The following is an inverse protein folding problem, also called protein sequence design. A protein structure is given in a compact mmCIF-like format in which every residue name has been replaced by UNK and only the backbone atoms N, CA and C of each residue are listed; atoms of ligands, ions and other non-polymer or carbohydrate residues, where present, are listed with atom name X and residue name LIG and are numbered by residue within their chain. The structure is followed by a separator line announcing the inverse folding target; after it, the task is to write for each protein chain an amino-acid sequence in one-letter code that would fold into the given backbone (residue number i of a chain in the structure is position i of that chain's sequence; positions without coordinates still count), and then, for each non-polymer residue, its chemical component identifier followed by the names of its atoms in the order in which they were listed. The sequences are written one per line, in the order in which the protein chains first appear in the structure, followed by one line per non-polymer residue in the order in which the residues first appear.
data_IF_273199097238
#
_entry.id   IF_273199097238
#
_cell.length_a   1.000
_cell.length_b   1.000
_cell.length_c   1.000
_cell.angle_alpha   90.00
_cell.angle_beta   90.00
_cell.angle_gamma   90.00
#
_symmetry.space_group_name_H-M   'P 1'
#
loop_
_entity.id
_entity.type
_entity.pdbx_description
1 polymer ?
#
# COMPACT_ATOMS: atom_id res chain seq x y z
N UNK A 1 7.77 -13.34 -11.31
CA UNK A 1 8.57 -12.52 -10.68
C UNK A 1 7.62 -11.98 -9.99
N UNK A 2 7.39 -12.01 -8.35
CA UNK A 2 6.95 -10.91 -7.45
C UNK A 2 6.65 -9.81 -8.29
N UNK A 3 5.29 -9.14 -8.05
CA UNK A 3 5.24 -8.02 -8.43
C UNK A 3 5.46 -6.91 -7.65
N UNK A 4 5.68 -5.81 -8.26
CA UNK A 4 6.43 -4.63 -7.68
C UNK A 4 5.58 -3.50 -7.69
N UNK A 5 5.81 -2.68 -6.86
CA UNK A 5 4.94 -0.93 -6.69
C UNK A 5 4.85 -0.47 -7.87
N UNK A 6 5.94 -0.56 -8.41
CA UNK A 6 6.27 0.59 -9.53
C UNK A 6 5.86 -0.10 -10.74
N UNK A 7 5.59 -1.35 -11.02
CA UNK A 7 4.64 -2.23 -12.19
C UNK A 7 2.90 -1.75 -11.56
N UNK A 8 2.51 -2.14 -10.64
CA UNK A 8 1.32 -1.87 -10.06
C UNK A 8 0.89 -0.13 -10.30
N UNK A 9 1.54 0.56 -10.03
CA UNK A 9 1.47 1.89 -10.21
C UNK A 9 1.26 2.08 -11.58
N UNK A 10 2.05 1.98 -12.13
CA UNK A 10 1.76 2.18 -13.49
C UNK A 10 0.53 1.59 -14.36
N UNK A 11 0.02 0.39 -13.87
CA UNK A 11 -0.71 0.03 -14.51
C UNK A 11 -1.74 0.18 -14.03
N UNK A 12 -1.56 1.10 -12.90
CA UNK A 12 -3.14 1.51 -12.22
C UNK A 12 -3.45 2.79 -12.62
N UNK A 13 -2.18 3.82 -12.75
CA UNK A 13 -2.12 4.88 -14.18
C UNK A 13 -2.56 5.22 -15.14
N UNK A 14 -1.99 3.95 -15.64
CA UNK A 14 -3.11 3.39 -16.81
C UNK A 14 -4.57 3.58 -17.35
N UNK A 15 -4.87 2.74 -16.07
CA UNK A 15 -6.82 2.65 -16.06
C UNK A 15 -7.07 3.76 -16.17
N UNK A 16 -6.55 4.43 -15.01
CA UNK A 16 -6.88 5.89 -14.44
C UNK A 16 -6.91 6.98 -15.60
N UNK A 17 -5.85 7.47 -16.07
CA UNK A 17 -5.12 8.03 -17.55
C UNK A 17 -6.53 7.66 -18.57
N UNK A 18 -7.38 6.25 -18.36
CA UNK A 18 -8.17 5.93 -19.81
C UNK A 18 -9.35 5.77 -19.72
N UNK A 19 -10.43 6.79 -19.75
CA UNK A 19 -11.41 7.56 -18.97
C UNK A 19 -12.52 5.82 -19.12
N UNK A 20 -12.29 5.19 -20.63
CA UNK A 20 -12.87 4.00 -20.58
C UNK A 20 -13.17 2.97 -19.87
N UNK A 21 -11.72 2.71 -19.36
CA UNK A 21 -11.31 2.11 -18.09
C UNK A 21 -11.85 2.42 -16.87
N UNK A 22 -11.67 3.19 -16.61
CA UNK A 22 -11.59 4.23 -15.48
C UNK A 22 -13.10 4.01 -14.96
N UNK A 23 -13.64 4.60 -15.85
CA UNK A 23 -15.39 4.05 -15.75
C UNK A 23 -15.86 2.94 -15.71
N UNK A 24 -15.35 1.51 -16.02
CA UNK A 24 -15.60 0.33 -15.96
C UNK A 24 -14.81 -0.08 -14.29
N UNK A 25 -13.56 0.15 -14.22
CA UNK A 25 -12.72 -0.83 -13.58
C UNK A 25 -13.01 -0.01 -12.04
N UNK A 26 -13.10 1.23 -11.98
CA UNK A 26 -13.14 1.85 -10.41
C UNK A 26 -14.34 1.60 -9.45
N UNK A 27 -15.17 1.36 -10.21
CA UNK A 27 -16.44 1.31 -9.53
C UNK A 27 -16.04 -0.44 -9.15
N UNK A 28 -15.95 -1.10 -9.75
CA UNK A 28 -15.56 -2.37 -9.18
C UNK A 28 -14.26 -2.26 -8.35
N UNK A 29 -13.30 -1.83 -8.27
CA UNK A 29 -12.40 -1.48 -7.11
C UNK A 29 -12.62 -1.22 -5.89
N UNK A 30 -13.74 0.08 -6.33
CA UNK A 30 -14.39 0.19 -4.93
C UNK A 30 -15.01 -0.54 -3.99
N UNK A 31 -16.14 -1.47 -4.82
CA UNK A 31 -16.62 -2.59 -4.16
C UNK A 31 -15.89 -4.00 -3.84
N UNK A 32 -14.32 -3.80 -4.32
CA UNK A 32 -13.57 -4.83 -4.22
C UNK A 32 -13.08 -4.06 -2.71
N UNK A 33 -12.39 -3.14 -2.21
CA UNK A 33 -12.18 -2.20 -1.16
C UNK A 33 -12.90 -3.08 -0.12
N UNK A 34 -14.32 -2.26 -0.40
CA UNK A 34 -15.20 -2.63 0.36
C UNK A 34 -15.44 -4.16 1.36
N UNK A 35 -15.92 -5.25 0.10
CA UNK A 35 -15.35 -6.51 0.33
C UNK A 35 -14.77 -7.16 1.33
N UNK A 36 -13.39 -6.67 1.07
CA UNK A 36 -12.03 -7.17 1.53
C UNK A 36 -12.43 -6.64 3.25
N UNK A 37 -12.91 -5.78 3.58
CA UNK A 37 -13.47 -5.67 4.77
C UNK A 37 -12.18 -5.11 5.98
N UNK A 38 -11.10 -4.57 5.28
CA UNK A 38 -9.79 -4.42 6.02
C UNK A 38 -10.12 -2.75 7.23
N UNK A 39 -11.27 -2.16 6.28
CA UNK A 39 -11.35 -1.03 7.29
C UNK A 39 -12.72 -0.72 7.74
N UNK A 40 -13.50 -2.07 8.38
CA UNK A 40 -14.12 -2.11 9.54
C UNK A 40 -13.10 -2.46 10.81
N UNK A 41 -11.73 -3.06 10.71
CA UNK A 41 -11.00 -3.74 11.40
C UNK A 41 -10.12 -2.05 12.20
N UNK A 42 -10.28 -1.33 10.79
CA UNK A 42 -9.72 0.15 11.37
C UNK A 42 -8.10 0.17 10.81
N UNK A 43 -7.93 -0.78 9.70
CA UNK A 43 -7.03 -0.71 8.76
C UNK A 43 -7.09 0.37 7.95
N UNK A 44 -6.20 0.73 7.44
CA UNK A 44 -5.69 1.12 6.30
C UNK A 44 -5.24 0.10 4.93
N UNK A 45 -5.02 0.10 3.65
CA UNK A 45 -4.57 -0.68 2.67
C UNK A 45 -3.22 -1.01 2.47
N UNK A 46 -2.35 0.23 3.06
CA UNK A 46 -1.21 0.52 3.14
C UNK A 46 -0.38 -1.11 4.44
N UNK A 47 -1.72 -0.77 5.44
CA UNK A 47 -1.04 -1.81 6.67
C UNK A 47 -1.12 -2.74 6.39
N UNK A 48 -1.66 -3.69 5.09
CA UNK A 48 -1.31 -5.13 4.88
C UNK A 48 -0.61 -5.36 3.83
N UNK A 49 0.63 -4.52 3.78
CA UNK A 49 1.58 -4.50 2.99
C UNK A 49 2.28 -5.59 3.87
N UNK A 50 3.07 -6.69 2.80
CA UNK A 50 4.11 -7.27 3.75
C UNK A 50 5.11 -6.88 4.09
N UNK A 51 5.72 -6.64 5.38
CA UNK A 51 7.02 -6.31 5.83
C UNK A 51 8.16 -7.05 5.83
N UNK A 52 8.11 -8.30 5.80
CA UNK A 52 9.21 -9.33 5.55
C UNK A 52 9.98 -9.07 4.74
N UNK A 53 10.59 -7.78 4.07
CA UNK A 53 11.73 -7.80 3.16
C UNK A 53 12.27 -6.47 3.08
N UNK A 54 13.33 -6.76 2.54
CA UNK A 54 14.43 -5.21 2.60
C UNK A 54 14.06 -4.04 2.02
N UNK A 55 13.26 -4.00 1.49
CA UNK A 55 12.16 -2.57 0.36
C UNK A 55 11.11 -2.18 1.23
N UNK A 56 10.52 -2.83 1.72
CA UNK A 56 9.27 -2.78 3.58
C UNK A 56 10.34 -2.12 4.10
N UNK A 57 11.18 -2.60 4.63
CA UNK A 57 11.77 -2.40 6.05
C UNK A 57 12.66 -0.81 5.99
N UNK A 58 12.85 -0.61 4.59
CA UNK A 58 13.58 0.96 4.11
C UNK A 58 12.44 1.91 4.30
N UNK A 59 11.51 1.05 3.93
CA UNK A 59 9.85 2.38 3.44
C UNK A 59 9.94 2.72 4.71
N UNK A 60 9.45 1.85 5.81
CA UNK A 60 9.18 2.11 7.43
C UNK A 60 10.29 2.47 7.85
N UNK A 61 11.62 2.42 7.85
CA UNK A 61 12.41 3.34 8.54
C UNK A 61 12.37 5.14 7.78
N UNK A 62 11.90 4.72 7.19
CA UNK A 62 11.89 6.78 5.85
C UNK A 62 10.15 7.37 6.70
N UNK A 63 9.53 6.56 7.14
CA UNK A 63 8.20 7.14 7.41
C UNK A 63 8.19 7.73 9.08
N UNK A 64 7.45 9.21 8.69
CA UNK A 64 7.54 10.11 10.02
C UNK A 64 7.44 9.37 10.77
N UNK A 65 7.79 9.72 12.26
CA UNK A 65 7.10 9.54 13.57
C UNK A 65 5.72 9.22 14.16
N UNK A 66 5.09 10.37 13.48
CA UNK A 66 3.31 10.20 13.86
C UNK A 66 2.67 8.90 12.99
N UNK A 67 2.88 9.04 11.74
CA UNK A 67 2.19 8.08 11.02
C UNK A 67 3.09 6.46 11.45
N UNK A 68 3.96 6.18 12.06
CA UNK A 68 4.82 4.55 12.50
C UNK A 68 3.86 4.58 13.73
N UNK A 69 3.77 5.41 14.44
CA UNK A 69 2.86 5.13 15.50
C UNK A 69 1.33 5.18 15.57
N UNK A 70 0.90 5.39 14.63
CA UNK A 70 -0.46 5.49 14.27
C UNK A 70 -0.60 3.94 13.41
N UNK A 71 0.22 3.68 12.70
CA UNK A 71 -0.05 2.48 11.92
C UNK A 71 0.24 1.33 12.85
N UNK A 72 0.99 1.23 13.92
CA UNK A 72 1.56 0.11 14.71
C UNK A 72 -0.43 0.30 15.83
N UNK A 73 -0.58 1.27 16.00
CA UNK A 73 -2.05 1.43 16.89
C UNK A 73 -2.99 0.62 15.95
N UNK A 74 -2.76 0.73 14.94
CA UNK A 74 -4.23 0.00 13.86
C UNK A 74 -4.06 -1.26 13.65
N UNK A 75 -2.46 -1.60 13.79
CA UNK A 75 -2.22 -3.11 13.68
C UNK A 75 -2.78 -3.99 14.92
N UNK A 76 -2.23 -3.03 16.41
CA UNK A 76 -2.70 -4.15 17.69
C UNK A 76 -4.11 -3.85 17.67
N UNK A 77 -4.48 -2.72 17.00
CA UNK A 77 -6.46 -3.12 17.14
C UNK A 77 -6.94 -3.98 16.71
N UNK A 78 -6.39 -4.08 15.08
CA UNK A 78 -6.50 -4.89 14.39
C UNK A 78 -6.59 -6.52 14.51
N UNK A 79 -5.30 -6.53 15.32
CA UNK A 79 -5.33 -7.67 16.34
C UNK A 79 -5.71 -8.56 17.07
N UNK A 80 -6.07 -7.10 18.12
CA UNK A 80 -6.95 -7.97 18.94
C UNK A 80 -8.65 -7.89 18.55
N UNK A 81 -9.17 -7.00 17.41
CA UNK A 81 -10.55 -7.25 17.35
C UNK A 81 -10.67 -8.70 16.49
N UNK A 82 -9.36 -9.12 15.38
CA UNK A 82 -8.79 -10.35 14.81
C UNK A 82 -9.51 -11.72 16.15
N UNK A 83 -8.20 -11.65 17.19
CA UNK A 83 -8.36 -12.46 17.95
C UNK A 83 -9.42 -12.44 19.05
N UNK A 84 -10.32 -11.28 19.14
CA UNK A 84 -11.69 -11.65 20.06
C UNK A 84 -13.56 -11.84 18.82
N UNK A 85 -13.19 -12.11 17.64
CA UNK A 85 -13.85 -12.45 16.57
C UNK A 85 -14.50 -11.06 16.51
N UNK A 86 -14.96 -9.73 16.68
CA UNK A 86 -15.41 -8.74 16.80
C UNK A 86 -14.92 -7.98 15.50
N UNK A 87 -16.10 -6.78 15.08
CA UNK A 87 -15.65 -6.01 14.41
C UNK A 87 -15.75 -4.18 15.10
N UNK A 88 -14.92 -3.79 14.67
CA UNK A 88 -14.87 -1.99 15.24
C UNK A 88 -17.16 -1.97 15.04
N UNK A 89 -17.14 -0.68 16.15
CA UNK A 89 -17.95 -0.21 15.59
C UNK A 89 -18.20 0.82 14.41
N UNK A 90 -18.94 0.84 13.80
CA UNK A 90 -19.22 1.39 12.33
C UNK A 90 -18.81 2.70 12.54
N UNK A 91 -18.86 3.46 13.23
CA UNK A 91 -18.54 5.00 13.37
C UNK A 91 -16.72 5.06 13.38
N UNK A 92 -16.54 4.17 13.40
CA UNK A 92 -14.95 3.84 14.29
C UNK A 92 -14.31 2.90 12.61
N UNK A 93 -15.00 2.99 11.84
CA UNK A 93 -14.75 2.11 10.29
C UNK A 93 -13.39 3.13 9.79
N UNK A 94 -12.49 2.90 9.22
CA UNK A 94 -11.66 3.55 8.55
C UNK A 94 -12.53 4.14 7.22
N UNK A 95 -12.80 5.69 6.80
CA UNK A 95 -13.41 6.38 6.11
C UNK A 95 -12.89 5.90 4.50
N UNK A 96 -13.06 5.84 3.28
CA UNK A 96 -12.27 5.81 2.10
C UNK A 96 -11.49 7.20 2.16
N UNK A 97 -11.71 8.40 2.80
CA UNK A 97 -10.85 9.91 2.87
C UNK A 97 -9.84 9.35 3.63
N UNK A 98 -9.80 8.22 4.50
CA UNK A 98 -8.75 8.36 5.30
C UNK A 98 -7.74 7.01 4.43
N UNK A 99 -8.56 6.56 4.01
CA UNK A 99 -7.63 5.15 3.27
C UNK A 99 -6.81 5.62 2.21
N UNK A 100 -5.52 6.80 3.01
CA UNK A 100 -4.75 6.72 1.63
C UNK A 100 -3.70 6.36 1.48
N UNK A 101 -2.61 6.37 0.12
CA UNK A 101 -1.83 5.57 0.64
C UNK A 101 -0.53 5.97 1.16
N UNK A 102 -0.04 5.87 2.28
CA UNK A 102 0.97 6.57 3.05
C UNK A 102 2.34 6.11 3.47
N UNK A 103 2.43 4.78 2.94
CA UNK A 103 3.24 4.12 2.61
C UNK A 103 4.16 4.03 0.97
N UNK A 104 2.95 3.71 0.48
CA UNK A 104 3.35 4.04 -1.45
C UNK A 104 3.96 4.83 -1.90
N UNK A 105 4.30 5.88 -1.77
CA UNK A 105 5.45 7.05 -1.86
C UNK A 105 7.22 6.26 -1.62
N UNK A 106 7.19 5.65 -0.39
CA UNK A 106 8.28 5.50 0.22
C UNK A 106 8.86 4.02 -0.68
N UNK A 107 7.77 3.20 -0.66
CA UNK A 107 7.95 1.71 -1.64
C UNK A 107 8.65 2.24 -2.39
N UNK A 108 7.54 3.34 -3.44
CA UNK A 108 8.19 3.45 -4.95
C UNK A 108 9.72 4.22 -4.88
N UNK A 109 10.13 5.18 -3.67
CA UNK A 109 11.43 5.40 -4.17
C UNK A 109 12.59 4.25 -3.85
N UNK A 110 12.05 3.34 -2.27
CA UNK A 110 12.81 2.75 -2.31
C UNK A 110 12.91 1.70 -3.63
N UNK A 111 12.12 1.41 -4.57
CA UNK A 111 12.04 0.33 -5.70
C UNK A 111 12.81 1.07 -6.42
N UNK A 112 13.00 2.15 -6.71
CA UNK A 112 13.48 3.05 -7.64
C UNK A 112 15.23 2.86 -7.59
N UNK A 113 15.48 3.06 -6.30
CA UNK A 113 16.88 3.35 -6.06
C UNK A 113 17.58 2.21 -6.15
N UNK A 114 16.75 0.72 -5.52
CA UNK A 114 17.12 -0.33 -5.83
C UNK A 114 17.24 -0.81 -7.51
N UNK A 115 16.50 -0.66 -8.29
CA UNK A 115 16.88 -0.42 -9.82
C UNK A 115 17.91 0.44 -10.47
N UNK A 116 17.73 1.57 -10.17
CA UNK A 116 18.87 2.38 -11.07
C UNK A 116 19.60 1.68 -9.41
N UNK A 117 20.17 1.25 -8.68
CA UNK A 117 21.59 0.60 -8.40
C UNK A 117 22.11 -0.91 -9.20
N UNK A 118 20.86 -1.58 -9.48
CA UNK A 118 21.08 -2.95 -10.59
C UNK A 118 21.35 -2.59 -12.13
N UNK A 119 21.26 -1.41 -12.39
CA UNK A 119 21.12 -0.98 -13.75
C UNK A 119 22.89 -0.28 -14.03
N UNK A 120 23.14 0.15 -12.95
CA UNK A 120 24.33 0.91 -12.81
C UNK A 120 25.77 -0.39 -12.52
N UNK A 121 25.47 -1.13 -11.53
CA UNK A 121 25.78 -2.23 -11.58
C UNK A 121 26.05 -3.41 -12.81
N UNK A 122 25.21 -3.42 -13.67
CA UNK A 122 25.31 -3.87 -15.09
C UNK A 122 25.64 -3.20 -16.21
N UNK A 123 25.95 -2.05 -16.08
CA UNK A 123 26.49 -1.13 -17.13
C UNK A 123 27.14 -1.36 -18.03
N UNK A 124 26.87 -1.92 -19.07
CA UNK A 124 27.75 -2.11 -20.43
C UNK A 124 28.36 -0.59 -20.85
N UNK A 125 29.68 -0.66 -21.49
CA UNK A 125 30.38 0.72 -21.82
C UNK A 125 30.45 0.49 -23.46
N UNK A 126 29.25 0.79 -24.17
CA UNK A 126 29.62 1.12 -25.68
C UNK A 126 31.02 1.62 -26.28
N UNK A 127 31.50 1.13 -26.89
CA UNK A 127 32.99 1.36 -27.38
C UNK A 127 32.78 2.49 -28.98
#
# INVERSE_FOLDING_TARGET
MPQTFTSIAKIGDYILRTPALAKVIVPVAHQFINISGYRKMGLRCDDLIDEENELAQTALRRLPADDSYARIYRIINAHQLSLTHHLLPKNKWTKAEEDVPYLTPYLLEAEAHVKEKEELDNLELAK
#
